data_IF_606335176151
#
_entry.id   IF_606335176151
#
_cell.length_a   1.000
_cell.length_b   1.000
_cell.length_c   1.000
_cell.angle_alpha   90.00
_cell.angle_beta   90.00
_cell.angle_gamma   90.00
#
_symmetry.space_group_name_H-M   'P 1'
#
loop_
_entity.id
_entity.type
_entity.pdbx_description
1 polymer ?
#
# COMPACT_ATOMS: atom_id res chain seq x y z
N UNK A 1 -7.96 -14.75 0.28
CA UNK A 1 -7.70 -13.60 -0.73
C UNK A 1 -8.93 -13.02 -0.64
N UNK A 2 -8.86 -11.75 -0.70
CA UNK A 2 -9.49 -10.37 -0.54
C UNK A 2 -10.51 -10.27 -1.65
N UNK A 3 -11.17 -11.16 -2.13
CA UNK A 3 -11.56 -10.94 -3.13
C UNK A 3 -13.17 -10.45 -3.48
N UNK A 4 -13.64 -11.06 -2.51
CA UNK A 4 -14.84 -10.10 -2.02
C UNK A 4 -14.68 -8.53 -1.54
N UNK A 5 -13.70 -7.85 -1.77
CA UNK A 5 -13.05 -6.79 -1.20
C UNK A 5 -13.27 -5.29 -2.26
N UNK A 6 -14.64 -4.64 -2.84
CA UNK A 6 -14.99 -3.85 -3.43
C UNK A 6 -14.56 -2.50 -3.34
N UNK A 7 -13.63 -1.85 -2.37
CA UNK A 7 -13.18 -0.74 -1.98
C UNK A 7 -11.62 -0.38 -2.68
N UNK A 8 -12.02 0.88 -3.21
CA UNK A 8 -10.55 1.09 -4.04
C UNK A 8 -9.45 1.34 -2.84
N UNK A 9 -8.39 0.34 -2.85
CA UNK A 9 -7.26 0.04 -1.75
C UNK A 9 -5.85 0.28 -2.17
N UNK A 10 -5.17 1.05 -0.92
CA UNK A 10 -3.59 1.04 -1.29
C UNK A 10 -3.03 -0.28 -0.57
N UNK A 11 -2.55 -1.05 -0.80
CA UNK A 11 -1.70 -1.76 -0.19
C UNK A 11 -0.18 -1.37 -0.16
N UNK A 12 0.55 -1.28 1.16
CA UNK A 12 1.67 -1.00 1.17
C UNK A 12 2.52 -1.74 2.05
N UNK A 13 3.83 -2.30 1.32
CA UNK A 13 4.57 -3.17 1.71
C UNK A 13 6.33 -2.74 2.32
N UNK A 14 6.95 -3.16 3.51
CA UNK A 14 8.25 -2.50 3.58
C UNK A 14 9.37 -3.57 3.09
N UNK A 15 10.18 -3.09 2.47
CA UNK A 15 11.14 -4.03 1.08
C UNK A 15 11.63 -5.35 2.76
N UNK A 16 11.99 -4.74 3.48
CA UNK A 16 12.97 -5.62 4.64
C UNK A 16 12.02 -6.54 5.15
N UNK A 17 10.75 -6.46 5.21
CA UNK A 17 9.65 -7.34 6.35
C UNK A 17 10.00 -8.72 5.60
N UNK A 18 10.54 -9.51 4.52
CA UNK A 18 10.82 -10.54 4.32
C UNK A 18 9.72 -10.64 3.06
N UNK A 19 10.53 -11.67 2.06
CA UNK A 19 9.75 -12.18 0.33
C UNK A 19 8.48 -12.82 0.79
N UNK A 20 8.10 -13.26 1.80
CA UNK A 20 6.63 -14.05 2.15
C UNK A 20 5.65 -12.71 2.40
N UNK A 21 6.16 -11.64 3.44
CA UNK A 21 5.49 -10.88 3.24
C UNK A 21 5.50 -9.84 2.04
N UNK A 22 6.11 -9.53 1.78
CA UNK A 22 5.87 -8.72 0.35
C UNK A 22 4.82 -9.55 -0.84
N UNK A 23 5.36 -10.73 -0.92
CA UNK A 23 4.10 -11.60 -1.82
C UNK A 23 2.60 -11.99 -1.53
N UNK A 24 2.47 -11.71 0.12
CA UNK A 24 1.01 -11.68 0.29
C UNK A 24 0.21 -10.00 0.23
N UNK A 25 1.50 -9.11 0.39
CA UNK A 25 1.31 -7.97 0.49
C UNK A 25 0.33 -7.91 -1.32
N UNK A 26 1.14 -8.41 -2.27
CA UNK A 26 1.65 -8.38 -3.75
C UNK A 26 -0.29 -9.10 -4.22
N UNK A 27 -0.16 -10.32 -3.65
CA UNK A 27 -1.29 -11.24 -4.02
C UNK A 27 -2.71 -10.93 -3.20
N UNK A 28 -2.51 -9.67 -2.00
CA UNK A 28 -3.69 -9.36 -1.78
C UNK A 28 -4.12 -8.28 -2.46
N UNK A 29 -3.11 -7.34 -3.50
CA UNK A 29 -3.35 -6.10 -4.31
C UNK A 29 -3.84 -6.72 -5.74
N UNK A 30 -3.36 -8.11 -6.15
CA UNK A 30 -3.73 -9.00 -7.21
C UNK A 30 -5.27 -9.65 -7.31
N UNK A 31 -5.80 -9.71 -5.97
CA UNK A 31 -7.12 -10.21 -6.03
C UNK A 31 -8.27 -9.12 -5.50
N UNK A 32 -8.10 -8.16 -5.04
CA UNK A 32 -8.83 -7.02 -4.73
C UNK A 32 -9.64 -6.66 -6.31
N UNK A 33 -11.02 -6.99 -5.93
CA UNK A 33 -12.15 -6.58 -7.04
C UNK A 33 -12.05 -5.01 -7.82
N UNK A 34 -11.90 -4.09 -6.68
CA UNK A 34 -11.43 -2.85 -6.65
C UNK A 34 -10.11 -2.39 -7.11
N UNK A 35 -10.29 -0.97 -7.61
CA UNK A 35 -9.09 0.02 -7.91
C UNK A 35 -7.84 -0.26 -6.58
N UNK A 36 -6.72 -1.15 -7.23
CA UNK A 36 -5.81 -1.31 -6.08
C UNK A 36 -4.62 -0.79 -6.76
N UNK A 37 -3.51 0.03 -5.70
CA UNK A 37 -2.20 0.64 -5.98
C UNK A 37 -1.82 -0.17 -5.09
N UNK A 38 -0.55 -0.78 -5.05
CA UNK A 38 0.44 -1.69 -4.72
C UNK A 38 2.12 -0.76 -4.65
N UNK A 39 2.46 -0.59 -3.29
CA UNK A 39 3.96 0.68 -2.93
C UNK A 39 4.71 -0.56 -2.21
N UNK A 40 5.78 -0.37 -2.51
CA UNK A 40 7.01 -1.39 -1.24
C UNK A 40 7.54 0.19 -1.10
N UNK A 41 8.15 0.35 0.24
CA UNK A 41 8.47 1.42 0.57
C UNK A 41 10.07 0.36 1.09
N UNK A 42 11.40 1.28 0.05
CA UNK A 42 12.48 0.59 0.22
C UNK A 42 13.29 0.87 1.47
N UNK A 43 13.91 -0.18 1.92
CA UNK A 43 14.84 -0.10 3.00
C UNK A 43 14.05 0.13 4.80
N UNK A 44 12.90 -0.20 4.46
CA UNK A 44 11.86 -0.76 5.79
C UNK A 44 12.14 -1.52 6.34
N UNK A 45 11.93 -1.89 7.23
CA UNK A 45 11.51 -3.12 8.14
C UNK A 45 9.79 -3.02 8.50
N UNK A 46 9.50 -4.50 8.76
CA UNK A 46 7.54 -4.34 9.44
C UNK A 46 7.23 -2.90 10.14
N UNK A 47 8.30 -2.46 11.21
CA UNK A 47 7.53 -1.15 12.04
C UNK A 47 7.60 0.01 11.22
N UNK A 48 8.68 0.08 10.55
CA UNK A 48 8.87 1.48 9.41
C UNK A 48 9.47 2.58 10.57
N UNK A 49 10.49 1.65 11.59
CA UNK A 49 11.38 2.78 12.13
C UNK A 49 12.29 3.20 11.98
N UNK A 50 13.31 2.60 10.31
CA UNK A 50 14.35 3.24 9.75
C UNK A 50 13.66 4.63 9.95
N UNK A 51 15.31 5.41 9.67
CA UNK A 51 14.52 7.02 9.38
C UNK A 51 14.47 7.47 7.59
N UNK A 52 13.16 8.20 8.30
CA UNK A 52 12.46 8.33 7.12
C UNK A 52 11.32 7.47 6.45
N UNK A 53 11.39 5.85 6.64
CA UNK A 53 10.21 5.19 6.82
C UNK A 53 9.45 5.90 6.73
N UNK A 54 8.84 6.28 7.79
CA UNK A 54 7.34 6.50 8.42
C UNK A 54 6.91 7.45 7.58
N UNK A 55 8.08 8.72 7.41
CA UNK A 55 7.46 10.02 6.58
C UNK A 55 6.68 9.66 4.98
N UNK A 56 7.84 8.59 4.54
CA UNK A 56 7.40 7.78 3.61
C UNK A 56 6.21 7.13 3.03
N UNK A 57 5.85 6.20 4.43
CA UNK A 57 4.60 5.78 4.45
C UNK A 57 3.64 6.64 4.29
N UNK A 58 3.20 8.11 4.81
CA UNK A 58 2.51 8.42 5.52
C UNK A 58 2.58 9.38 4.02
N UNK A 59 3.49 9.93 3.47
CA UNK A 59 3.62 10.58 2.49
C UNK A 59 2.98 9.79 0.82
N UNK A 60 3.22 8.85 1.25
CA UNK A 60 2.47 7.70 -0.16
C UNK A 60 0.78 7.60 0.32
N UNK A 61 0.38 7.57 1.61
CA UNK A 61 -0.87 7.16 2.18
C UNK A 61 -1.72 8.69 1.15
N UNK A 62 -1.01 9.99 2.60
CA UNK A 62 -1.77 10.82 1.92
C UNK A 62 -1.98 11.64 0.40
N UNK A 63 -0.99 11.01 -0.24
CA UNK A 63 -0.73 11.47 -1.91
C UNK A 63 -2.12 10.22 -2.02
N UNK A 64 -2.09 9.22 -2.07
CA UNK A 64 -3.51 8.12 -2.44
C UNK A 64 -4.66 8.93 -2.10
N UNK A 65 -5.02 8.92 -0.87
CA UNK A 65 -6.18 10.24 -0.13
C UNK A 65 -6.45 11.36 -1.14
N UNK A 66 -5.44 11.73 -1.57
CA UNK A 66 -5.68 13.21 -2.46
C UNK A 66 -6.15 13.17 -3.74
N UNK A 67 -5.73 12.23 -4.39
CA UNK A 67 -6.11 11.16 -5.87
C UNK A 67 -7.23 11.08 -5.55
N UNK A 68 -7.79 10.06 -4.77
CA UNK A 68 -9.39 9.84 -4.54
C UNK A 68 -10.02 10.33 -4.22
N UNK A 69 -9.95 11.56 -3.47
CA UNK A 69 -10.64 12.61 -3.23
C UNK A 69 -11.03 13.69 -4.92
N UNK A 70 -9.79 13.64 -5.28
CA UNK A 70 -10.07 14.81 -6.66
C UNK A 70 -10.69 13.81 -7.46
N UNK A 71 -10.67 12.11 -7.60
CA UNK A 71 -11.37 11.62 -8.73
C UNK A 71 -12.90 12.05 -8.26
N UNK A 72 -13.74 11.60 -7.43
CA UNK A 72 -14.79 11.67 -6.43
C UNK A 72 -15.61 13.37 -6.76
N UNK A 73 -15.13 14.12 -7.08
CA UNK A 73 -15.46 15.56 -7.03
C UNK A 73 -15.59 15.86 -8.80
N UNK A 74 -15.20 14.94 -10.06
CA UNK A 74 -15.21 15.29 -10.92
C UNK A 74 -16.25 14.14 -11.91
#
# INVERSE_FOLDING_TARGET
MAKNFNVDTLVINASNSGKAMERFGKDYANNISAETEYIVIPDASHSFTEDGAMERLYEVTARWIKERKAKKGN
#
